data_IF_768012182637
#
_entry.id   IF_768012182637
#
_cell.length_a   1.000
_cell.length_b   1.000
_cell.length_c   1.000
_cell.angle_alpha   90.00
_cell.angle_beta   90.00
_cell.angle_gamma   90.00
#
_symmetry.space_group_name_H-M   'P 1'
#
loop_
_entity.id
_entity.type
_entity.pdbx_description
1 polymer ?
#
# COMPACT_ATOMS: atom_id res chain seq x y z
N UNK A 1 8.36 3.48 -32.75
CA UNK A 1 7.75 1.72 -32.72
C UNK A 1 6.93 2.91 -31.13
N UNK A 2 5.30 2.62 -32.06
CA UNK A 2 4.44 2.84 -30.44
C UNK A 2 5.05 1.33 -29.86
N UNK A 3 5.63 1.17 -29.15
CA UNK A 3 5.34 -0.07 -28.16
C UNK A 3 3.97 -0.43 -27.12
N UNK A 4 2.96 -1.26 -27.87
CA UNK A 4 1.93 -1.87 -27.24
C UNK A 4 2.25 -1.97 -25.60
N UNK A 5 1.62 -1.00 -25.08
CA UNK A 5 1.16 -0.81 -23.69
C UNK A 5 0.39 -1.24 -23.08
N UNK A 6 0.01 -2.08 -22.02
CA UNK A 6 -1.28 -2.17 -21.58
C UNK A 6 -1.54 -1.42 -20.39
N UNK A 7 -2.60 -0.87 -20.52
CA UNK A 7 -2.88 0.28 -19.62
C UNK A 7 -4.22 -0.29 -17.88
N UNK A 8 -4.66 -1.63 -18.66
CA UNK A 8 -5.83 -2.18 -17.91
C UNK A 8 -4.79 -2.78 -16.82
N UNK A 9 -6.30 -2.29 -15.35
CA UNK A 9 -5.57 -2.42 -14.33
C UNK A 9 -7.04 -3.93 -13.84
N UNK A 10 -6.28 -4.83 -13.35
CA UNK A 10 -7.59 -5.72 -12.75
C UNK A 10 -7.39 -5.49 -11.60
N UNK A 11 -8.51 -4.98 -10.61
CA UNK A 11 -8.91 -4.79 -9.21
C UNK A 11 -9.34 -5.74 -8.74
N UNK A 12 -8.91 -6.23 -7.46
CA UNK A 12 -9.54 -7.50 -6.46
C UNK A 12 -9.62 -7.05 -5.44
N UNK A 13 -10.95 -7.14 -5.19
CA UNK A 13 -11.17 -6.78 -2.98
C UNK A 13 -11.18 -8.16 -2.30
N UNK A 14 -10.27 -8.31 -1.71
CA UNK A 14 -9.76 -9.70 -1.13
C UNK A 14 -10.35 -9.68 -0.05
N UNK A 15 -11.06 -8.43 0.77
CA UNK A 15 -11.25 -8.44 2.03
C UNK A 15 -10.95 -8.63 3.19
N UNK A 16 -10.86 -9.33 4.58
CA UNK A 16 -10.09 -9.56 5.55
C UNK A 16 -9.22 -11.04 5.18
N UNK A 17 -8.36 -10.60 4.97
CA UNK A 17 -7.18 -12.00 4.01
C UNK A 17 -5.90 -12.33 5.23
N UNK A 18 -5.45 -13.47 5.43
CA UNK A 18 -4.32 -13.44 6.28
C UNK A 18 -2.97 -13.05 5.75
N UNK A 19 -2.39 -12.54 6.24
CA UNK A 19 -0.93 -12.14 5.62
C UNK A 19 -0.06 -12.89 4.57
N UNK A 20 0.22 -13.80 4.81
CA UNK A 20 0.50 -15.20 3.98
C UNK A 20 0.20 -15.26 3.06
N UNK A 21 -1.48 -15.60 2.95
CA UNK A 21 -2.38 -15.61 1.91
C UNK A 21 -1.89 -15.06 0.74
N UNK A 22 -2.47 -13.38 0.71
CA UNK A 22 -2.25 -12.05 -0.18
C UNK A 22 -0.79 -11.82 -0.12
N UNK A 23 0.19 -12.60 0.75
CA UNK A 23 1.59 -12.24 0.54
C UNK A 23 1.84 -13.43 -0.72
N UNK A 24 1.24 -14.85 -0.84
CA UNK A 24 1.44 -15.87 -1.62
C UNK A 24 0.67 -15.64 -2.99
N UNK A 25 -0.23 -14.60 -3.20
CA UNK A 25 -0.86 -14.17 -4.22
C UNK A 25 -0.44 -13.01 -5.23
N UNK A 26 0.34 -12.47 -3.94
CA UNK A 26 1.31 -10.63 -4.31
C UNK A 26 2.71 -11.80 -5.42
N UNK A 27 3.28 -12.76 -4.78
CA UNK A 27 4.24 -13.52 -5.26
C UNK A 27 3.93 -14.05 -6.89
N UNK A 28 2.59 -14.75 -6.77
CA UNK A 28 2.21 -15.54 -7.49
C UNK A 28 1.99 -14.48 -9.01
N UNK A 29 1.03 -13.39 -8.88
CA UNK A 29 0.76 -12.58 -9.73
C UNK A 29 2.30 -11.94 -10.38
N UNK A 30 3.16 -11.24 -9.34
CA UNK A 30 4.76 -10.67 -9.82
C UNK A 30 5.19 -11.68 -10.61
N UNK A 31 5.35 -13.06 -10.47
CA UNK A 31 5.94 -14.11 -10.73
C UNK A 31 5.38 -14.09 -12.52
N UNK A 32 4.30 -14.32 -12.47
CA UNK A 32 3.33 -14.03 -13.93
C UNK A 32 3.83 -13.34 -14.62
N UNK A 33 3.98 -11.79 -14.04
CA UNK A 33 4.20 -10.35 -14.70
C UNK A 33 5.96 -10.87 -15.83
N UNK A 34 6.68 -11.12 -14.70
CA UNK A 34 8.28 -11.16 -14.58
C UNK A 34 8.20 -12.66 -15.90
N UNK A 35 7.73 -13.47 -15.82
CA UNK A 35 7.84 -14.88 -16.61
C UNK A 35 7.43 -14.25 -18.45
N UNK A 36 6.41 -13.77 -18.27
CA UNK A 36 5.66 -13.20 -19.42
C UNK A 36 6.77 -11.80 -19.87
N UNK A 37 7.42 -10.95 -19.26
CA UNK A 37 8.35 -10.40 -19.64
C UNK A 37 9.59 -10.82 -20.47
N UNK A 38 10.05 -11.91 -19.09
CA UNK A 38 11.06 -12.74 -19.60
C UNK A 38 11.04 -13.98 -20.81
N UNK A 39 9.74 -14.18 -21.41
CA UNK A 39 9.31 -14.67 -22.67
C UNK A 39 8.87 -13.77 -23.51
N UNK A 40 8.77 -12.66 -23.85
CA UNK A 40 8.62 -11.77 -24.60
C UNK A 40 10.03 -11.65 -25.22
N UNK A 41 10.72 -11.42 -24.13
CA UNK A 41 12.31 -11.17 -24.87
C UNK A 41 12.71 -11.86 -26.34
N UNK A 42 12.65 -13.11 -26.02
CA UNK A 42 12.83 -13.87 -27.02
C UNK A 42 12.12 -14.26 -28.38
N UNK A 43 10.54 -13.56 -28.41
CA UNK A 43 9.96 -13.53 -29.36
C UNK A 43 9.81 -12.05 -29.94
N UNK A 44 9.73 -12.79 -31.52
CA UNK A 44 9.37 -11.24 -32.60
C UNK A 44 8.67 -10.13 -31.97
N UNK A 45 8.83 -9.00 -32.52
CA UNK A 45 8.13 -8.12 -31.35
C UNK A 45 6.67 -8.70 -32.02
N UNK A 46 5.66 -8.85 -32.80
CA UNK A 46 4.47 -9.25 -33.21
C UNK A 46 3.85 -10.19 -32.71
N UNK A 47 4.96 -11.07 -32.12
CA UNK A 47 4.30 -12.03 -31.28
C UNK A 47 4.48 -12.02 -29.50
N UNK A 48 5.13 -10.80 -28.98
CA UNK A 48 5.04 -10.56 -27.90
C UNK A 48 3.52 -10.10 -27.48
N UNK A 49 3.28 -11.01 -25.97
CA UNK A 49 2.07 -10.31 -24.89
C UNK A 49 1.70 -9.40 -24.68
N UNK A 50 1.10 -8.60 -24.08
CA UNK A 50 1.18 -7.83 -23.10
C UNK A 50 0.97 -7.97 -21.72
N UNK A 51 1.80 -7.62 -20.86
CA UNK A 51 2.03 -7.76 -19.58
C UNK A 51 0.55 -7.34 -18.81
N UNK A 52 0.36 -8.39 -18.05
CA UNK A 52 -1.02 -7.65 -17.05
C UNK A 52 -0.39 -6.74 -16.11
N UNK A 53 -1.96 -6.09 -15.63
CA UNK A 53 -1.66 -4.90 -13.66
C UNK A 53 -2.82 -5.68 -13.31
N UNK A 54 -2.18 -5.18 -11.94
CA UNK A 54 -3.25 -6.03 -10.93
C UNK A 54 -3.25 -4.89 -9.61
N UNK A 55 -4.37 -4.21 -8.97
CA UNK A 55 -4.52 -3.40 -7.68
C UNK A 55 -5.32 -4.75 -7.20
N UNK A 56 -4.54 -4.77 -5.78
CA UNK A 56 -5.29 -5.31 -4.98
C UNK A 56 -5.70 -4.71 -3.39
N UNK A 57 -6.67 -4.58 -2.83
CA UNK A 57 -7.18 -4.17 -1.78
C UNK A 57 -7.67 -5.07 -0.33
N UNK A 58 -7.29 -5.10 0.68
CA UNK A 58 -7.09 -5.61 1.58
C UNK A 58 -7.29 -5.28 3.15
N UNK A 59 -8.06 -6.03 3.94
CA UNK A 59 -7.56 -5.80 5.45
C UNK A 59 -6.53 -6.84 6.03
N UNK A 60 -6.37 -7.08 6.44
CA UNK A 60 -4.81 -8.05 7.65
C UNK A 60 -5.90 -8.38 9.02
N UNK A 61 -5.76 -9.40 9.45
CA UNK A 61 -5.74 -9.53 11.00
C UNK A 61 -4.35 -9.08 11.55
N UNK A 62 -4.52 -9.37 13.12
CA UNK A 62 -3.50 -8.16 13.85
C UNK A 62 -1.92 -9.08 13.58
N UNK A 63 -1.23 -8.00 12.38
CA UNK A 63 0.19 -8.74 12.21
C UNK A 63 1.37 -7.63 11.92
N UNK A 64 2.59 -7.90 12.32
CA UNK A 64 3.56 -7.20 12.20
C UNK A 64 4.48 -7.22 11.31
N UNK A 65 5.19 -6.47 10.01
CA UNK A 65 5.99 -6.66 9.02
C UNK A 65 7.16 -6.30 9.55
N UNK A 66 8.27 -7.00 9.85
CA UNK A 66 9.81 -6.60 9.07
C UNK A 66 9.97 -5.91 7.78
N UNK A 67 10.62 -4.47 7.05
CA UNK A 67 11.29 -4.70 6.40
C UNK A 67 12.30 -4.83 6.00
N UNK A 68 13.39 -4.49 4.82
CA UNK A 68 14.89 -4.85 4.35
C UNK A 68 15.56 -3.67 5.69
N UNK A 69 15.15 -2.72 5.86
CA UNK A 69 15.57 -1.69 6.73
C UNK A 69 15.64 -1.77 8.05
N UNK A 70 15.07 -2.67 8.53
CA UNK A 70 14.64 -2.91 9.93
C UNK A 70 15.32 -3.57 10.82
N UNK A 71 15.24 -3.59 11.78
CA UNK A 71 15.71 -4.42 12.97
C UNK A 71 14.75 -4.82 13.95
N UNK A 72 15.00 -6.16 13.93
CA UNK A 72 14.07 -7.01 15.06
C UNK A 72 13.84 -5.69 16.48
N UNK A 73 14.71 -5.88 17.06
CA UNK A 73 14.85 -4.89 18.10
C UNK A 73 13.68 -3.43 18.19
N UNK A 74 12.89 -3.31 17.00
CA UNK A 74 12.17 -2.35 16.78
C UNK A 74 10.77 -2.97 17.51
N UNK A 75 10.91 -4.26 17.16
CA UNK A 75 9.49 -5.03 18.05
C UNK A 75 9.76 -4.81 19.43
N UNK A 76 8.77 -4.15 20.38
CA UNK A 76 8.50 -3.95 21.62
C UNK A 76 8.57 -5.11 22.64
N UNK A 77 7.90 -6.55 22.10
CA UNK A 77 7.13 -7.59 22.59
C UNK A 77 7.86 -8.53 22.41
N UNK A 78 7.95 -9.41 22.84
CA UNK A 78 8.46 -11.12 22.88
C UNK A 78 7.35 -11.79 22.23
N UNK A 79 7.53 -12.77 21.73
CA UNK A 79 6.89 -13.52 20.99
C UNK A 79 5.34 -14.59 21.41
N UNK A 80 5.83 -14.78 23.25
CA UNK A 80 4.55 -15.28 23.68
C UNK A 80 3.54 -14.16 23.94
N UNK A 81 3.75 -12.78 24.21
CA UNK A 81 2.97 -11.36 24.73
C UNK A 81 2.23 -11.14 22.84
N UNK A 82 3.28 -11.36 21.87
CA UNK A 82 2.45 -11.40 20.53
C UNK A 82 1.69 -11.87 20.05
N UNK A 83 1.51 -13.68 20.37
CA UNK A 83 0.63 -14.33 19.62
C UNK A 83 -0.60 -14.52 20.92
N UNK A 84 -0.37 -14.18 22.54
CA UNK A 84 -0.72 -14.47 23.39
C UNK A 84 -2.01 -13.79 23.85
N UNK A 85 -1.57 -12.01 23.79
CA UNK A 85 -2.06 -11.20 24.53
C UNK A 85 -2.66 -10.46 23.46
N UNK A 86 -1.64 -10.32 22.42
CA UNK A 86 -2.08 -9.22 20.94
C UNK A 86 -2.84 -10.19 20.00
N UNK A 87 -2.64 -11.39 19.68
CA UNK A 87 -3.27 -12.29 18.98
C UNK A 87 -3.13 -11.67 17.48
N UNK A 88 -1.60 -11.39 17.16
CA UNK A 88 -0.83 -10.49 16.15
C UNK A 88 0.33 -11.82 15.51
N UNK A 89 0.49 -11.59 14.61
CA UNK A 89 1.48 -12.91 13.74
C UNK A 89 2.87 -11.30 13.26
N UNK A 90 3.67 -12.37 12.77
CA UNK A 90 5.30 -11.90 12.76
C UNK A 90 5.59 -12.06 11.88
N UNK A 91 6.30 -11.17 10.72
CA UNK A 91 6.57 -11.51 9.29
C UNK A 91 8.03 -10.69 8.87
N UNK A 92 8.97 -11.40 8.38
CA UNK A 92 9.97 -10.82 7.94
C UNK A 92 9.99 -10.76 6.39
N UNK A 93 10.12 -9.70 5.32
CA UNK A 93 9.43 -9.39 4.31
C UNK A 93 10.59 -8.84 3.71
N UNK A 94 10.34 -8.67 1.81
CA UNK A 94 11.55 -8.12 1.17
C UNK A 94 10.90 -6.91 0.57
N UNK A 95 10.07 -6.01 1.60
CA UNK A 95 9.77 -4.62 1.35
C UNK A 95 10.84 -3.53 1.94
N UNK A 96 10.83 -2.54 1.14
CA UNK A 96 11.41 -1.58 1.61
C UNK A 96 10.87 -0.69 3.13
N UNK A 97 11.54 -0.18 3.85
CA UNK A 97 11.22 0.35 4.94
C UNK A 97 11.79 -0.70 6.12
N UNK A 98 10.98 -0.24 7.55
CA UNK A 98 11.48 -0.45 8.58
C UNK A 98 9.99 -1.76 9.34
N UNK A 99 10.18 -2.05 10.68
CA UNK A 99 9.06 -2.56 10.77
C UNK A 99 7.82 -1.60 10.91
N UNK A 100 6.75 -2.00 10.68
CA UNK A 100 5.45 -1.61 10.28
C UNK A 100 3.86 -2.68 11.07
N UNK A 101 2.58 -2.35 11.52
CA UNK A 101 1.79 -3.19 12.21
C UNK A 101 0.54 -2.70 10.53
N UNK A 102 -0.01 -3.91 10.26
CA UNK A 102 -1.80 -4.08 10.09
C UNK A 102 -2.38 -4.52 10.33
N UNK A 103 -3.74 -4.35 10.82
CA UNK A 103 -4.94 -4.79 11.53
C UNK A 103 -5.98 -4.30 10.70
N UNK A 104 -7.07 -4.85 11.50
CA UNK A 104 -8.62 -4.38 11.28
C UNK A 104 -8.71 -2.94 11.00
N UNK A 105 -9.40 -2.55 9.68
CA UNK A 105 -9.80 -1.36 9.96
C UNK A 105 -8.77 -0.09 9.20
N UNK A 106 -7.17 -0.77 8.73
CA UNK A 106 -6.49 -0.38 8.07
C UNK A 106 -6.64 -1.09 6.21
N UNK A 107 -7.08 0.17 5.90
CA UNK A 107 -7.30 -0.11 3.90
C UNK A 107 -5.60 -0.64 3.56
N UNK A 108 -5.35 -1.48 3.34
CA UNK A 108 -4.03 -1.83 2.44
C UNK A 108 -4.19 -2.32 0.82
N UNK A 109 -3.27 -2.06 0.10
CA UNK A 109 -3.41 -1.88 -1.49
C UNK A 109 -1.95 -2.03 -1.91
N UNK A 110 -1.91 -3.34 -2.56
CA UNK A 110 -1.31 -3.97 -3.33
C UNK A 110 -0.70 -3.43 -4.83
N UNK A 111 -0.53 -2.42 -5.54
CA UNK A 111 -0.27 -2.32 -6.64
C UNK A 111 0.85 -3.29 -7.25
N UNK A 112 0.45 -3.81 -8.59
CA UNK A 112 1.44 -5.23 -8.40
C UNK A 112 1.37 -4.56 -10.24
N UNK A 113 2.37 -3.81 -10.56
CA UNK A 113 2.38 -3.18 -11.90
C UNK A 113 3.81 -3.71 -13.04
N UNK A 114 3.15 -3.82 -14.08
CA UNK A 114 4.64 -3.78 -15.23
C UNK A 114 4.28 -2.37 -15.30
N UNK A 115 5.33 -1.52 -14.81
CA UNK A 115 5.64 -0.07 -15.02
C UNK A 115 6.13 0.15 -16.64
N UNK A 116 6.64 -1.04 -17.25
CA UNK A 116 7.03 -0.43 -18.07
C UNK A 116 6.02 0.23 -19.50
N UNK A 117 4.44 -0.35 -18.71
CA UNK A 117 3.17 -0.37 -19.31
C UNK A 117 2.74 1.47 -18.76
N UNK A 118 3.47 1.76 -18.22
CA UNK A 118 3.36 3.51 -17.50
C UNK A 118 4.65 4.09 -17.57
N UNK A 119 5.66 3.98 -16.79
CA UNK A 119 6.96 4.83 -17.03
C UNK A 119 7.52 3.64 -16.13
N UNK A 120 9.29 3.94 -16.46
CA UNK A 120 10.24 3.12 -15.63
C UNK A 120 10.82 4.34 -14.66
N UNK A 121 10.17 4.87 -13.48
CA UNK A 121 10.86 5.49 -12.80
C UNK A 121 9.90 5.12 -10.79
N UNK A 122 10.87 4.75 -10.45
CA UNK A 122 10.76 4.16 -9.43
C UNK A 122 10.33 5.62 -8.01
N UNK A 123 10.97 6.64 -8.46
CA UNK A 123 10.81 7.52 -7.49
C UNK A 123 9.20 8.21 -7.91
N UNK A 124 9.09 8.22 -9.32
CA UNK A 124 7.89 8.82 -9.65
C UNK A 124 6.53 7.94 -8.89
N UNK A 125 6.66 6.33 -9.32
CA UNK A 125 6.20 5.42 -9.07
C UNK A 125 5.88 5.80 -7.45
N UNK A 126 6.21 5.83 -6.16
CA UNK A 126 6.45 6.24 -4.68
C UNK A 126 5.80 7.45 -4.51
N UNK A 127 6.04 8.65 -5.54
CA UNK A 127 5.19 10.12 -5.31
C UNK A 127 3.71 10.13 -5.92
N UNK A 128 3.32 8.99 -6.82
CA UNK A 128 2.22 9.13 -7.28
C UNK A 128 0.95 7.88 -6.16
N UNK A 129 2.22 6.50 -5.74
CA UNK A 129 1.22 6.26 -4.51
C UNK A 129 0.54 7.69 -3.70
N UNK A 130 2.10 7.60 -3.19
CA UNK A 130 1.64 9.03 -2.06
C UNK A 130 0.66 9.84 -1.94
N UNK A 131 0.52 10.44 -3.22
CA UNK A 131 -0.35 11.68 -4.42
C UNK A 131 -2.12 11.32 -4.26
N UNK A 132 -2.22 9.98 -4.98
CA UNK A 132 -3.13 9.19 -4.54
C UNK A 132 -3.92 9.18 -3.13
N UNK A 133 -3.07 8.73 -2.16
CA UNK A 133 -3.48 9.34 -0.28
C UNK A 133 -4.30 10.56 -0.42
N UNK A 134 -2.83 11.31 -0.72
CA UNK A 134 -3.30 13.08 -0.37
C UNK A 134 -4.68 13.56 -0.95
N UNK A 135 -4.59 13.27 -1.87
CA UNK A 135 -6.33 13.62 -3.01
C UNK A 135 -7.43 12.83 -2.32
N UNK A 136 -7.04 11.67 -1.67
CA UNK A 136 -8.16 10.81 -1.01
C UNK A 136 -8.27 11.69 0.51
N UNK A 137 -7.46 11.58 0.91
CA UNK A 137 -7.54 12.39 2.20
C UNK A 137 -8.04 14.03 2.42
N UNK A 138 -7.86 15.12 0.65
CA UNK A 138 -8.04 16.04 0.23
C UNK A 138 -9.85 15.70 0.53
N UNK A 139 -10.41 14.27 0.05
CA UNK A 139 -11.82 14.61 -0.58
C UNK A 139 -12.50 14.46 0.95
N UNK A 140 -11.80 14.49 1.91
CA UNK A 140 -12.05 14.10 3.22
C UNK A 140 -11.93 15.80 4.25
N UNK A 141 -11.37 16.93 3.58
CA UNK A 141 -11.37 17.69 3.78
C UNK A 141 -9.92 17.99 4.92
N UNK A 142 -8.71 17.07 4.67
CA UNK A 142 -7.51 17.01 5.67
C UNK A 142 -6.69 16.94 4.49
N UNK A 143 -5.45 18.19 5.22
CA UNK A 143 -4.58 18.59 4.84
C UNK A 143 -3.58 17.53 4.62
N UNK A 144 -3.27 16.92 4.13
CA UNK A 144 -2.39 15.88 3.94
C UNK A 144 -1.15 16.16 3.72
N UNK A 145 0.21 15.66 3.51
CA UNK A 145 1.58 15.91 2.45
C UNK A 145 2.66 14.74 2.74
N UNK A 146 3.50 15.35 2.69
CA UNK A 146 4.92 14.42 2.60
C UNK A 146 5.91 15.19 3.66
N UNK A 147 6.54 14.48 4.32
CA UNK A 147 7.80 14.96 5.30
C UNK A 147 9.04 14.79 4.07
N UNK A 148 9.75 15.39 3.85
CA UNK A 148 11.16 15.66 3.40
C UNK A 148 12.32 14.40 3.77
N UNK A 149 12.36 13.78 3.17
CA UNK A 149 13.58 12.64 3.85
C UNK A 149 12.68 11.58 4.53
N UNK A 150 11.76 11.55 4.77
CA UNK A 150 10.57 10.07 5.03
C UNK A 150 8.99 9.94 4.17
N UNK A 151 8.99 8.72 3.69
CA UNK A 151 8.24 8.07 2.96
C UNK A 151 7.28 8.14 3.76
N UNK A 152 6.00 7.84 2.91
CA UNK A 152 4.89 8.06 3.82
C UNK A 152 4.05 9.42 3.74
N UNK A 153 2.29 8.99 3.89
CA UNK A 153 1.34 10.72 4.13
C UNK A 153 1.00 10.53 5.72
N UNK A 154 1.29 11.78 5.64
CA UNK A 154 1.01 12.69 6.99
C UNK A 154 0.57 13.93 7.12
N UNK A 155 -0.05 14.26 8.34
CA UNK A 155 -1.01 15.45 8.96
C UNK A 155 -0.11 15.94 9.79
N UNK A 156 -0.08 17.56 9.60
CA UNK A 156 0.47 18.03 10.98
C UNK A 156 2.31 18.76 10.65
N UNK A 157 2.51 18.51 8.96
CA UNK A 157 3.65 18.82 9.22
C UNK A 157 3.67 20.52 8.88
N UNK A 158 5.08 20.66 9.25
CA UNK A 158 5.09 22.78 8.24
C UNK A 158 5.77 22.39 7.22
N UNK A 159 5.06 22.85 6.26
CA UNK A 159 5.52 23.40 5.00
C UNK A 159 5.75 24.18 5.33
N UNK A 160 7.08 25.12 5.13
CA UNK A 160 7.23 26.31 4.67
C UNK A 160 7.71 26.98 3.65
N UNK A 161 7.06 26.04 2.46
CA UNK A 161 6.70 26.63 1.13
C UNK A 161 5.38 27.56 0.97
N UNK A 162 5.84 28.34 0.46
CA UNK A 162 4.49 29.73 0.33
C UNK A 162 3.51 29.71 -0.51
N UNK A 163 3.84 28.42 -0.87
CA UNK A 163 2.65 27.91 -2.02
C UNK A 163 1.06 27.28 -1.73
N UNK A 164 1.30 27.06 -0.80
CA UNK A 164 0.05 26.21 0.09
C UNK A 164 -0.25 26.86 0.94
N UNK A 165 -1.53 27.84 0.77
CA UNK A 165 -1.85 28.28 1.90
C UNK A 165 -3.90 27.82 1.90
N UNK A 166 -3.63 26.84 2.45
CA UNK A 166 -4.82 26.27 3.36
C UNK A 166 -5.13 26.09 4.73
N UNK A 167 -5.80 25.75 5.38
CA UNK A 167 -6.57 25.49 6.71
C UNK A 167 -5.40 24.62 7.23
N UNK A 168 -3.94 24.57 7.62
CA UNK A 168 -3.15 23.63 7.76
C UNK A 168 -4.00 22.93 9.19
N UNK A 169 -3.65 21.66 8.75
CA UNK A 169 -3.44 20.96 10.48
C UNK A 169 -3.04 20.76 10.96
N UNK A 170 -3.22 21.75 11.92
CA UNK A 170 -1.83 22.29 13.09
C UNK A 170 -2.01 20.87 14.12
N UNK A 171 -0.32 20.52 14.60
CA UNK A 171 -0.22 19.62 15.66
C UNK A 171 0.94 19.33 14.85
N UNK A 172 1.49 18.29 15.64
CA UNK A 172 3.21 16.94 15.74
C UNK A 172 2.65 16.41 14.31
N UNK A 173 3.57 16.59 13.93
CA UNK A 173 3.96 15.53 12.53
C UNK A 173 3.28 14.24 13.00
N UNK A 174 2.11 13.32 12.33
CA UNK A 174 1.79 11.75 12.18
C UNK A 174 1.23 11.26 11.19
N UNK A 175 1.65 9.96 11.15
CA UNK A 175 1.71 9.25 9.60
C UNK A 175 0.36 8.99 9.77
N UNK A 176 -0.05 8.94 8.50
CA UNK A 176 -1.61 8.61 8.18
C UNK A 176 -1.42 7.15 7.64
N UNK A 177 -0.60 7.57 6.58
CA UNK A 177 -0.45 6.02 5.46
C UNK A 177 1.13 5.84 5.42
N UNK A 178 1.52 4.26 6.20
CA UNK A 178 2.60 3.87 5.66
C UNK A 178 3.05 3.52 4.19
N UNK A 179 3.95 3.32 3.58
CA UNK A 179 4.66 2.96 2.09
C UNK A 179 5.30 2.14 2.03
N UNK A 180 6.06 0.90 1.49
CA UNK A 180 6.47 0.03 1.29
C UNK A 180 6.48 -0.70 0.36
N UNK A 181 7.38 -0.66 -0.73
CA UNK A 181 7.36 -1.24 -1.79
C UNK A 181 8.39 -1.95 -2.24
N UNK A 182 8.54 -3.33 -3.12
CA UNK A 182 9.27 -3.97 -3.69
C UNK A 182 9.28 -3.92 -5.04
N UNK A 183 10.32 -3.74 -5.92
CA UNK A 183 10.12 -3.60 -7.42
C UNK A 183 11.51 -4.48 -8.08
N UNK A 184 11.27 -5.02 -9.30
CA UNK A 184 12.25 -5.89 -9.65
C UNK A 184 11.64 -6.27 -11.16
N UNK A 185 12.57 -6.10 -11.74
CA UNK A 185 12.88 -5.78 -13.69
C UNK A 185 11.66 -5.18 -13.72
N UNK A 186 11.09 -4.22 -13.39
CA UNK A 186 9.99 -2.86 -13.44
C UNK A 186 8.52 -3.64 -13.21
N UNK A 187 8.98 -4.49 -12.43
CA UNK A 187 7.53 -5.12 -12.15
C UNK A 187 7.52 -4.55 -10.74
N UNK A 188 6.13 -4.41 -9.88
CA UNK A 188 5.90 -3.98 -8.19
C UNK A 188 5.11 -4.58 -7.64
N UNK A 189 5.40 -4.79 -6.25
CA UNK A 189 4.73 -5.52 -5.18
C UNK A 189 4.79 -4.95 -4.30
N UNK A 190 4.21 -5.39 -3.12
CA UNK A 190 3.89 -4.69 -1.98
C UNK A 190 2.92 -3.27 -2.05
N UNK A 191 2.98 -2.28 -1.30
CA UNK A 191 2.43 -0.92 -1.65
C UNK A 191 2.02 -0.17 -0.28
N UNK A 192 0.87 0.13 0.05
CA UNK A 192 0.76 1.13 1.08
C UNK A 192 -0.31 0.65 2.10
N UNK A 193 -0.40 1.19 3.15
CA UNK A 193 -1.19 0.73 4.49
C UNK A 193 -1.70 1.89 5.14
N UNK A 194 -3.29 2.50 4.64
CA UNK A 194 -3.89 3.44 5.17
C UNK A 194 -4.83 3.59 6.05
N UNK A 195 -4.20 4.08 7.69
CA UNK A 195 -5.27 4.00 8.41
C UNK A 195 -6.80 4.80 8.82
N UNK A 196 -7.30 3.73 8.25
CA UNK A 196 -9.10 4.35 8.16
C UNK A 196 -9.59 4.33 9.41
N UNK A 197 -9.62 3.42 9.95
CA UNK A 197 -10.34 3.09 11.64
C UNK A 197 -9.18 2.15 12.37
N UNK A 198 -8.14 2.04 12.20
CA UNK A 198 -7.40 0.96 12.34
C UNK A 198 -7.24 1.18 14.08
N UNK A 199 -7.23 0.11 14.61
CA UNK A 199 -6.57 0.22 16.07
C UNK A 199 -5.41 0.64 16.17
N UNK A 200 -4.71 2.23 16.22
CA UNK A 200 -3.58 2.67 16.62
C UNK A 200 -2.61 2.00 17.67
N UNK A 201 -3.52 1.65 19.09
CA UNK A 201 -3.02 1.25 20.31
C UNK A 201 -1.65 0.00 19.93
N UNK A 202 -1.98 -0.37 19.25
CA UNK A 202 -0.76 -1.67 18.40
C UNK A 202 0.29 -1.21 17.76
N UNK A 203 0.21 0.09 17.60
CA UNK A 203 1.76 0.84 16.83
C UNK A 203 2.67 0.96 18.48
N UNK A 204 1.77 1.08 19.66
CA UNK A 204 3.02 1.30 20.74
C UNK A 204 3.59 0.26 20.94
N UNK A 205 3.64 -0.92 20.24
CA UNK A 205 4.23 -2.12 20.21
C UNK A 205 5.45 -2.60 19.31
N UNK A 206 5.78 -1.44 18.85
CA UNK A 206 6.92 -0.92 17.55
C UNK A 206 7.97 0.38 17.86
N UNK A 207 8.85 0.40 17.50
CA UNK A 207 9.49 1.76 17.01
C UNK A 207 10.05 1.92 15.34
N UNK A 208 8.99 2.26 15.17
CA UNK A 208 8.91 2.51 13.09
C UNK A 208 10.23 3.73 13.07
N UNK A 209 10.82 3.39 12.11
CA UNK A 209 11.94 3.53 11.01
C UNK A 209 12.75 4.48 12.45
N UNK A 210 13.01 4.15 13.78
CA UNK A 210 13.75 4.67 15.01
C UNK A 210 13.51 6.31 15.04
N UNK A 211 11.99 6.50 14.96
CA UNK A 211 11.84 7.43 14.95
C UNK A 211 10.81 7.87 16.52
N UNK A 212 11.11 8.62 17.25
CA UNK A 212 10.61 8.65 18.86
C UNK A 212 9.87 9.75 18.99
N UNK A 213 9.51 10.41 17.98
CA UNK A 213 9.37 11.99 18.23
C UNK A 213 7.97 12.06 17.59
N UNK A 214 7.89 10.96 16.36
CA UNK A 214 6.31 11.08 15.69
C UNK A 214 5.70 9.59 15.80
N UNK A 215 3.74 10.24 15.66
CA UNK A 215 2.82 9.23 15.94
C UNK A 215 2.19 8.91 14.67
N UNK A 216 1.29 8.12 14.75
CA UNK A 216 0.87 7.84 14.08
C UNK A 216 -0.85 8.23 14.41
N UNK A 217 -1.51 8.30 13.03
CA UNK A 217 -3.12 8.97 13.04
C UNK A 217 -3.99 7.68 12.23
N UNK A 218 -5.47 8.11 12.11
CA UNK A 218 -6.16 7.00 11.23
C UNK A 218 -7.51 8.29 10.92
N UNK A 219 -8.16 7.84 9.60
CA UNK A 219 -9.02 8.89 9.44
C UNK A 219 -10.34 9.30 10.27
N UNK A 220 -10.42 7.74 10.83
CA UNK A 220 -11.43 8.05 12.08
C UNK A 220 -10.88 8.78 13.06
N UNK A 221 -9.71 8.96 13.59
CA UNK A 221 -9.11 10.08 14.60
C UNK A 221 -9.44 11.03 14.08
N UNK A 222 -8.84 11.49 13.31
CA UNK A 222 -9.03 12.64 12.64
C UNK A 222 -9.88 13.54 12.48
N UNK A 223 -11.34 12.56 11.75
CA UNK A 223 -12.93 13.13 11.75
C UNK A 223 -13.24 12.73 13.02
N UNK A 224 -12.78 12.16 13.72
CA UNK A 224 -13.82 11.77 15.07
C UNK A 224 -14.77 11.22 14.81
N UNK A 225 -15.25 10.45 13.93
CA UNK A 225 -15.90 9.09 13.30
C UNK A 225 -15.30 8.08 13.00
N UNK A 226 -16.12 6.80 12.94
CA UNK A 226 -15.82 6.16 11.81
C UNK A 226 -15.97 6.16 10.51
N UNK A 227 -15.07 6.09 9.15
CA UNK A 227 -15.48 5.93 8.06
C UNK A 227 -15.71 4.61 7.42
N UNK A 228 -16.28 4.74 5.96
CA UNK A 228 -16.58 3.69 5.17
C UNK A 228 -15.54 3.18 4.43
N UNK A 229 -14.98 1.92 4.70
CA UNK A 229 -13.53 1.18 4.14
C UNK A 229 -13.73 0.81 2.72
N UNK A 230 -14.62 0.50 1.93
CA UNK A 230 -15.07 0.66 1.04
C UNK A 230 -15.34 1.97 0.32
N UNK A 231 -15.70 3.44 0.66
CA UNK A 231 -16.13 4.49 0.14
C UNK A 231 -14.44 5.12 0.62
N UNK A 232 -13.82 4.82 0.99
CA UNK A 232 -11.88 5.08 1.24
C UNK A 232 -11.46 4.48 0.05
N UNK A 233 -11.29 3.10 -0.27
CA UNK A 233 -11.03 2.42 -1.52
C UNK A 233 -11.64 2.65 -2.84
N UNK A 234 -12.68 3.21 -3.29
CA UNK A 234 -13.18 3.71 -4.41
C UNK A 234 -12.43 4.59 -4.46
N UNK A 235 -12.38 5.75 -3.41
CA UNK A 235 -11.84 7.37 -3.61
C UNK A 235 -10.14 6.71 -3.99
N UNK A 236 -9.58 6.42 -3.40
CA UNK A 236 -7.70 5.95 -3.85
C UNK A 236 -7.75 5.20 -5.09
N UNK A 237 -8.91 4.33 -5.15
CA UNK A 237 -8.65 3.62 -6.86
C UNK A 237 -8.93 4.29 -7.64
N UNK A 238 -10.10 5.80 -7.81
CA UNK A 238 -10.56 6.58 -8.87
C UNK A 238 -9.11 7.51 -8.79
N UNK A 239 -8.05 7.52 -7.75
CA UNK A 239 -7.27 8.58 -8.28
C UNK A 239 -6.41 7.74 -8.12
N UNK A 240 -5.99 6.60 -7.65
CA UNK A 240 -5.02 5.78 -8.50
C UNK A 240 -4.80 5.54 -10.08
N UNK A 241 -6.50 5.46 -10.32
CA UNK A 241 -6.45 5.38 -12.03
C UNK A 241 -6.04 6.82 -12.55
N UNK A 242 -6.94 8.10 -12.17
CA UNK A 242 -6.27 8.95 -12.62
C UNK A 242 -4.96 9.36 -12.61
N UNK A 243 -3.91 9.32 -11.75
CA UNK A 243 -2.99 9.80 -11.46
C UNK A 243 -1.78 8.64 -12.41
N UNK A 244 -1.72 7.36 -12.51
CA UNK A 244 -1.34 6.26 -13.77
C UNK A 244 -1.99 6.42 -15.11
N UNK A 245 -2.80 7.04 -15.71
CA UNK A 245 -3.24 6.78 -16.67
C UNK A 245 -3.88 5.49 -16.64
N UNK A 246 -4.68 4.58 -16.15
CA UNK A 246 -5.34 3.32 -15.74
C UNK A 246 -6.73 3.14 -16.35
N UNK A 247 -7.06 2.01 -17.38
CA UNK A 247 -8.41 1.43 -17.29
C UNK A 247 -8.23 0.53 -16.31
N UNK A 248 -9.35 0.60 -15.04
CA UNK A 248 -9.64 -0.30 -14.19
C UNK A 248 -10.80 -1.20 -14.75
N UNK A 249 -10.31 -2.56 -14.42
CA UNK A 249 -11.33 -3.60 -14.76
C UNK A 249 -11.68 -4.40 -13.63
N UNK A 250 -13.05 -4.56 -13.20
CA UNK A 250 -13.22 -5.20 -12.26
C UNK A 250 -13.06 -6.89 -12.19
N UNK A 251 -12.48 -7.58 -11.83
CA UNK A 251 -12.76 -8.92 -12.12
C UNK A 251 -14.19 -9.41 -11.45
N UNK A 252 -15.47 -10.27 -12.17
CA UNK A 252 -16.24 -10.68 -11.36
C UNK A 252 -15.56 -11.86 -10.87
N UNK A 253 -15.81 -12.06 -9.56
CA UNK A 253 -14.95 -13.08 -8.81
C UNK A 253 -15.89 -14.38 -9.52
N UNK A 254 -15.43 -15.34 -9.93
CA UNK A 254 -16.34 -16.50 -10.01
C UNK A 254 -16.15 -17.15 -8.54
N UNK A 255 -16.99 -17.68 -7.88
CA UNK A 255 -17.52 -18.32 -6.89
C UNK A 255 -16.59 -19.79 -6.61
N UNK A 256 -15.48 -19.81 -5.74
CA UNK A 256 -14.54 -20.54 -5.73
C UNK A 256 -15.53 -21.75 -5.66
N UNK A 257 -15.35 -23.01 -6.34
CA UNK A 257 -15.85 -24.06 -6.20
C UNK A 257 -15.64 -24.95 -4.84
N UNK A 258 -16.82 -24.66 -4.23
CA UNK A 258 -17.04 -25.26 -2.39
C UNK A 258 -16.60 -26.76 -3.14
N UNK A 259 -14.83 -26.92 -2.60
CA UNK A 259 -14.73 -28.59 -2.15
C UNK A 259 -15.55 -28.97 -1.40
N UNK A 260 -16.62 -29.75 -2.11
CA UNK A 260 -17.48 -30.78 -0.97
C UNK A 260 -16.56 -31.52 -0.28
N UNK A 261 -17.08 -32.09 0.80
CA UNK A 261 -17.00 -32.86 1.98
C UNK A 261 -16.11 -34.22 1.53
#
# INVERSE_FOLDING_TARGET
MNSRVNKQVEVRELGLIGYQEAWDEQERLFTRIVDQKLSNRTLPHQAQQLTPNYLLFCQHPHVYTLGTSGHVDNLLVDQDRLVNELGATFFKIRRGGDITYHGPGQLVGYPILDLDNFFTDIHRYMRLLEESIILTLADYGLDAGRIDGLTGVWLGYNDDSPQQAGPRNVGPPRKICALGVKASRWVTMHGFALNVNTDLSYFNHIVPCGITDKTVTSLAAELKQPVSLEDVSNRVRQHLADLFDMELVEKTLEPHPQTGQ
#
